data_IF_437837791317
#
_entry.id   IF_437837791317
#
_cell.length_a   1.000
_cell.length_b   1.000
_cell.length_c   1.000
_cell.angle_alpha   90.00
_cell.angle_beta   90.00
_cell.angle_gamma   90.00
#
_symmetry.space_group_name_H-M   'P 1'
#
loop_
_entity.id
_entity.type
_entity.pdbx_description
1 polymer ?
#
# COMPACT_ATOMS: atom_id res chain seq x y z
N UNK A 1 29.27 1.74 17.67
CA UNK A 1 29.70 2.35 18.87
C UNK A 1 30.14 2.91 19.15
N UNK A 2 29.96 3.93 18.55
CA UNK A 2 31.48 5.17 18.85
C UNK A 2 30.60 6.93 19.44
N UNK A 3 31.46 6.85 20.50
CA UNK A 3 31.01 8.04 21.33
C UNK A 3 31.97 9.24 20.39
N UNK A 4 30.90 10.21 20.09
CA UNK A 4 32.20 11.48 19.99
C UNK A 4 31.90 12.10 21.12
N UNK A 5 32.37 12.59 21.68
CA UNK A 5 33.16 12.91 23.11
C UNK A 5 32.85 14.46 22.56
N UNK A 6 32.04 15.53 22.38
CA UNK A 6 32.10 17.25 21.90
C UNK A 6 32.97 17.53 22.84
N UNK A 7 34.02 18.04 23.06
CA UNK A 7 35.04 18.65 24.42
C UNK A 7 34.92 19.65 23.95
N UNK A 8 34.07 20.82 24.61
CA UNK A 8 34.62 22.48 24.85
C UNK A 8 35.77 22.99 24.49
N UNK A 9 36.10 24.03 23.64
CA UNK A 9 37.62 24.14 23.89
C UNK A 9 38.14 25.08 25.20
N UNK A 10 38.23 24.23 25.67
CA UNK A 10 39.39 25.03 27.22
C UNK A 10 39.90 26.61 27.32
N UNK A 11 38.65 27.71 27.66
CA UNK A 11 39.42 28.85 28.35
C UNK A 11 39.90 28.46 29.66
N UNK A 12 41.07 29.33 29.96
CA UNK A 12 41.77 28.78 31.35
C UNK A 12 41.08 29.76 31.93
N UNK A 13 40.90 29.13 33.30
CA UNK A 13 40.27 29.75 34.79
C UNK A 13 38.92 30.14 34.66
N UNK A 14 38.01 29.33 35.94
CA UNK A 14 37.44 29.40 36.84
C UNK A 14 36.91 28.10 37.19
N UNK A 15 36.95 27.84 38.66
CA UNK A 15 36.48 27.07 39.60
C UNK A 15 35.09 27.26 39.81
N UNK A 16 34.10 26.20 38.58
CA UNK A 16 32.73 26.07 39.70
C UNK A 16 32.19 24.62 39.68
N UNK A 17 31.96 24.10 40.72
CA UNK A 17 31.04 23.16 41.44
C UNK A 17 29.89 23.08 40.86
N UNK A 18 29.76 22.45 39.40
CA UNK A 18 28.16 21.89 39.40
C UNK A 18 28.13 20.41 38.67
N UNK A 19 27.57 20.30 39.69
CA UNK A 19 26.27 18.97 38.57
C UNK A 19 26.32 19.22 37.54
N UNK A 20 26.67 19.39 36.37
CA UNK A 20 25.74 19.75 35.15
C UNK A 20 24.58 18.51 34.77
N UNK A 21 23.46 18.49 35.14
CA UNK A 21 22.49 17.37 34.70
C UNK A 21 23.10 17.26 33.57
N UNK A 22 23.80 15.90 33.14
CA UNK A 22 24.07 14.80 31.77
C UNK A 22 22.75 14.94 31.04
N UNK A 23 23.04 16.40 29.98
CA UNK A 23 21.76 15.97 29.18
C UNK A 23 21.94 15.60 27.84
N UNK A 24 22.09 14.28 27.74
CA UNK A 24 22.08 13.66 26.84
C UNK A 24 20.73 13.27 26.49
N UNK A 25 21.30 14.65 25.28
CA UNK A 25 20.37 14.97 23.68
C UNK A 25 20.56 14.18 22.72
N UNK A 26 19.88 13.11 22.95
CA UNK A 26 19.51 12.12 22.26
C UNK A 26 18.34 12.54 21.25
N UNK A 27 19.36 13.26 19.89
CA UNK A 27 19.45 13.75 18.61
C UNK A 27 18.49 12.69 17.73
N UNK A 28 17.15 13.16 17.40
CA UNK A 28 16.39 12.65 16.48
C UNK A 28 17.01 11.79 15.33
N UNK A 29 18.55 11.54 15.24
CA UNK A 29 19.17 11.11 14.03
C UNK A 29 19.54 9.36 14.38
N UNK A 30 19.45 8.97 15.64
CA UNK A 30 19.07 7.22 15.84
C UNK A 30 18.09 6.33 14.92
N UNK A 31 17.23 7.12 14.48
CA UNK A 31 16.22 6.38 13.93
C UNK A 31 16.72 6.14 12.58
N UNK A 32 17.29 5.23 11.92
CA UNK A 32 17.89 4.18 11.20
C UNK A 32 16.84 4.44 9.98
N UNK A 33 17.10 5.46 9.35
CA UNK A 33 16.39 6.34 8.18
C UNK A 33 16.50 4.62 7.29
N UNK A 34 15.43 4.18 6.27
CA UNK A 34 15.24 3.62 5.18
C UNK A 34 15.85 4.34 4.19
N UNK A 35 16.61 4.02 3.31
CA UNK A 35 16.54 4.58 1.59
C UNK A 35 15.77 4.59 1.59
N UNK A 36 15.35 5.33 0.56
CA UNK A 36 14.14 5.62 -0.45
C UNK A 36 14.10 4.51 -1.50
N UNK A 37 15.02 3.89 -1.97
CA UNK A 37 14.90 2.00 -2.88
C UNK A 37 14.34 1.44 -1.67
N UNK A 38 14.75 0.84 -0.45
CA UNK A 38 14.03 0.25 0.52
C UNK A 38 12.79 0.62 0.77
N UNK A 39 12.01 1.99 1.11
CA UNK A 39 11.08 2.51 1.32
C UNK A 39 10.46 1.82 0.17
N UNK A 40 10.52 2.42 -0.94
CA UNK A 40 9.86 2.17 -2.38
C UNK A 40 9.62 0.85 -3.00
N UNK A 41 10.52 -0.12 -2.41
CA UNK A 41 10.49 -1.76 -2.59
C UNK A 41 8.87 -2.02 -1.86
N UNK A 42 8.95 -1.59 -0.84
CA UNK A 42 7.66 -2.12 0.51
C UNK A 42 6.73 -1.47 0.05
N UNK A 43 6.85 -0.20 -0.56
CA UNK A 43 5.20 0.26 -1.26
C UNK A 43 4.86 -0.66 -2.37
N UNK A 44 5.87 -0.90 -3.44
CA UNK A 44 5.83 -1.28 -4.48
C UNK A 44 5.75 -3.08 -4.66
N UNK A 45 5.65 -3.11 -3.25
CA UNK A 45 5.49 -4.59 -3.35
C UNK A 45 4.46 -4.82 -2.81
N UNK A 46 3.63 -3.81 -1.93
CA UNK A 46 2.32 -4.22 -1.47
C UNK A 46 1.24 -4.13 -2.50
N UNK A 47 1.43 -2.39 -3.23
CA UNK A 47 0.70 -2.36 -4.51
C UNK A 47 0.82 -3.58 -5.73
N UNK A 48 2.27 -3.92 -6.02
CA UNK A 48 1.87 -4.87 -7.11
C UNK A 48 1.66 -6.08 -6.81
N UNK A 49 1.04 -6.29 -5.34
CA UNK A 49 0.76 -7.68 -4.91
C UNK A 49 -1.02 -7.85 -5.57
N UNK A 50 -1.37 -6.86 -5.77
CA UNK A 50 -2.83 -6.66 -5.67
C UNK A 50 -3.27 -7.07 -7.53
N UNK A 51 -2.17 -6.40 -7.99
CA UNK A 51 -2.04 -6.57 -9.73
C UNK A 51 -2.58 -7.30 -9.98
N UNK A 52 -2.10 -8.41 -9.83
CA UNK A 52 -2.01 -10.11 -10.31
C UNK A 52 -3.41 -10.58 -9.94
N UNK A 53 -4.04 -10.52 -9.14
CA UNK A 53 -5.23 -11.40 -8.76
C UNK A 53 -6.57 -10.39 -9.30
N UNK A 54 -7.15 -9.09 -9.04
CA UNK A 54 -7.62 -7.85 -8.86
C UNK A 54 -8.15 -8.32 -10.66
N UNK A 55 -7.73 -8.26 -11.33
CA UNK A 55 -8.29 -8.63 -12.58
C UNK A 55 -8.59 -9.82 -12.64
N UNK A 56 -8.25 -10.75 -12.38
CA UNK A 56 -9.45 -12.28 -12.23
C UNK A 56 -10.23 -12.03 -11.59
N UNK A 57 -10.23 -11.22 -9.95
CA UNK A 57 -11.32 -11.51 -9.45
C UNK A 57 -12.75 -10.35 -10.26
N UNK A 58 -11.91 -9.35 -10.65
CA UNK A 58 -13.12 -8.23 -11.56
C UNK A 58 -13.72 -8.74 -13.06
N UNK A 59 -12.69 -9.34 -13.20
CA UNK A 59 -13.91 -10.62 -14.59
C UNK A 59 -14.12 -11.09 -14.42
N UNK A 60 -14.11 -12.37 -13.22
CA UNK A 60 -15.04 -13.09 -12.66
C UNK A 60 -16.59 -12.34 -12.18
N UNK A 61 -16.32 -11.23 -11.34
CA UNK A 61 -17.39 -10.63 -10.78
C UNK A 61 -18.61 -9.77 -11.38
N UNK A 62 -17.64 -9.10 -12.68
CA UNK A 62 -18.12 -8.06 -13.89
C UNK A 62 -18.37 -8.73 -15.56
N UNK A 63 -17.94 -9.94 -15.69
CA UNK A 63 -17.59 -10.20 -16.85
C UNK A 63 -16.23 -9.18 -18.11
N UNK A 64 -16.73 -9.98 -18.99
CA UNK A 64 -15.45 -9.46 -19.94
C UNK A 64 -15.06 -7.88 -19.74
N UNK A 65 -16.29 -6.85 -19.39
CA UNK A 65 -16.27 -5.55 -19.55
C UNK A 65 -15.60 -4.99 -17.99
N UNK A 66 -14.64 -5.88 -17.10
CA UNK A 66 -13.51 -5.98 -15.83
C UNK A 66 -12.98 -4.53 -16.12
N UNK A 67 -12.32 -4.54 -17.38
CA UNK A 67 -11.20 -3.72 -18.12
C UNK A 67 -10.76 -2.39 -17.42
N UNK A 68 -12.82 -2.15 -17.74
CA UNK A 68 -13.10 -0.12 -17.94
C UNK A 68 -13.29 -0.20 -16.31
N UNK A 69 -13.28 -0.67 -15.62
CA UNK A 69 -13.83 -0.76 -14.03
C UNK A 69 -12.51 -0.49 -13.57
N UNK A 70 -11.66 -1.49 -13.87
CA UNK A 70 -10.36 -1.18 -13.32
C UNK A 70 -9.51 0.23 -13.73
N UNK A 71 -9.92 0.69 -15.40
CA UNK A 71 -9.42 1.69 -15.39
C UNK A 71 -10.19 2.80 -14.62
N UNK A 72 -11.33 2.54 -14.54
CA UNK A 72 -11.86 3.99 -13.72
C UNK A 72 -11.51 3.93 -12.42
N UNK A 73 -11.18 2.97 -12.18
CA UNK A 73 -10.55 2.45 -10.16
C UNK A 73 -8.68 3.08 -10.30
N UNK A 74 -8.16 2.94 -11.40
CA UNK A 74 -6.97 3.68 -11.34
C UNK A 74 -6.49 5.21 -11.61
N UNK A 75 -7.79 5.59 -12.56
CA UNK A 75 -8.19 7.61 -12.61
C UNK A 75 -8.62 7.68 -11.11
N UNK A 76 -9.19 6.93 -10.52
CA UNK A 76 -9.72 7.14 -9.19
C UNK A 76 -8.48 7.58 -8.27
N UNK A 77 -7.24 6.52 -8.40
CA UNK A 77 -6.18 6.57 -7.51
C UNK A 77 -5.39 7.58 -7.26
N UNK A 78 -5.44 8.35 -8.58
CA UNK A 78 -4.64 9.33 -8.88
C UNK A 78 -5.23 10.54 -8.03
N UNK A 79 -6.71 10.56 -7.63
CA UNK A 79 -7.20 11.87 -7.37
C UNK A 79 -6.90 11.79 -5.51
N UNK A 80 -6.62 10.11 -4.73
CA UNK A 80 -6.41 9.59 -3.41
C UNK A 80 -4.99 9.96 -3.38
N UNK A 81 -4.11 10.04 -4.73
CA UNK A 81 -2.43 9.92 -4.01
C UNK A 81 -2.47 11.53 -4.08
N UNK A 82 -2.98 12.24 -4.59
CA UNK A 82 -3.03 13.96 -4.29
C UNK A 82 -3.51 14.25 -3.25
N UNK A 83 -4.06 13.37 -2.19
CA UNK A 83 -4.69 13.58 -0.96
C UNK A 83 -3.13 13.01 -0.22
N UNK A 84 -2.67 12.01 -0.12
CA UNK A 84 -1.84 11.23 0.36
C UNK A 84 -0.34 11.89 0.47
N UNK A 85 0.05 12.76 -1.26
CA UNK A 85 0.76 13.61 -1.16
C UNK A 85 0.54 15.05 -0.31
N UNK A 86 -0.38 15.30 -0.21
CA UNK A 86 -0.72 16.86 0.61
C UNK A 86 -0.80 16.29 2.46
N UNK A 87 -1.26 15.19 2.46
CA UNK A 87 -0.89 14.26 3.95
C UNK A 87 0.71 14.52 3.95
N UNK A 88 1.55 13.96 3.15
CA UNK A 88 2.91 13.74 3.44
C UNK A 88 4.06 15.27 3.54
N UNK A 89 2.59 16.38 3.27
CA UNK A 89 3.48 17.94 3.74
C UNK A 89 3.23 17.98 5.24
N UNK A 90 2.51 17.32 5.94
CA UNK A 90 2.18 17.14 7.39
C UNK A 90 3.00 16.49 8.24
N UNK A 91 4.24 17.82 9.08
CA UNK A 91 5.22 17.47 9.89
C UNK A 91 5.17 17.01 11.02
N UNK A 92 3.79 15.95 11.35
CA UNK A 92 3.73 15.48 12.57
C UNK A 92 4.43 13.76 12.77
N UNK A 93 5.05 13.71 13.66
CA UNK A 93 5.83 12.59 14.00
C UNK A 93 4.47 11.14 14.68
N UNK A 94 4.85 10.17 13.36
CA UNK A 94 3.44 8.96 13.73
C UNK A 94 3.38 8.02 12.30
N UNK A 95 2.23 7.39 12.63
CA UNK A 95 1.62 6.46 11.19
C UNK A 95 0.67 7.57 10.56
N UNK A 96 -0.36 6.78 9.91
CA UNK A 96 -2.07 7.81 9.22
C UNK A 96 -2.43 7.92 10.51
N UNK A 97 -2.88 7.08 11.52
CA UNK A 97 -3.25 7.77 12.46
C UNK A 97 -3.16 9.29 13.26
N UNK A 98 -1.86 9.61 13.36
CA UNK A 98 -1.33 10.98 13.82
C UNK A 98 -1.85 12.02 12.53
N UNK A 99 -1.51 11.53 11.56
CA UNK A 99 -2.01 12.58 10.15
C UNK A 99 -3.62 12.82 10.50
N UNK A 100 -4.19 12.09 10.54
CA UNK A 100 -5.89 12.28 10.48
C UNK A 100 -6.14 12.85 11.54
N UNK A 101 -5.54 12.75 12.93
CA UNK A 101 -5.76 13.30 14.56
C UNK A 101 -5.89 14.39 14.01
N UNK A 102 -4.35 14.95 13.44
CA UNK A 102 -3.88 16.56 13.38
C UNK A 102 -4.75 17.59 12.49
N UNK A 103 -5.33 16.49 11.61
CA UNK A 103 -5.74 17.29 10.18
C UNK A 103 -7.01 17.02 10.78
N UNK A 104 -7.72 16.45 11.00
CA UNK A 104 -9.43 15.97 11.02
C UNK A 104 -10.19 15.68 12.46
N UNK A 105 -9.09 15.87 13.69
CA UNK A 105 -9.75 15.34 15.06
C UNK A 105 -9.30 13.85 15.35
N UNK A 106 -10.06 13.56 16.97
CA UNK A 106 -9.62 12.05 17.14
C UNK A 106 -10.67 11.39 16.52
N UNK A 107 -11.89 11.43 16.21
CA UNK A 107 -13.16 10.94 15.54
C UNK A 107 -12.45 10.35 14.41
N UNK A 108 -12.39 11.01 13.33
CA UNK A 108 -11.78 10.79 12.45
C UNK A 108 -10.74 9.85 12.38
N UNK A 109 -9.37 10.06 13.05
CA UNK A 109 -8.85 9.12 12.92
C UNK A 109 -8.85 8.04 13.70
N UNK A 110 -9.97 7.57 14.80
CA UNK A 110 -10.61 6.25 14.80
C UNK A 110 -11.07 5.75 13.73
N UNK A 111 -11.82 5.97 13.03
CA UNK A 111 -12.53 5.52 12.10
C UNK A 111 -11.72 5.13 10.71
N UNK A 112 -10.93 5.55 10.40
CA UNK A 112 -9.84 5.70 9.26
C UNK A 112 -8.96 4.40 10.03
N UNK A 113 -8.55 4.55 11.26
CA UNK A 113 -7.51 3.18 11.36
C UNK A 113 -8.58 2.03 11.56
N UNK A 114 -9.50 2.06 11.88
CA UNK A 114 -10.11 0.98 12.09
C UNK A 114 -10.67 0.50 10.58
N UNK A 115 -11.04 1.32 10.02
CA UNK A 115 -11.01 1.18 8.16
C UNK A 115 -9.68 0.30 7.82
N UNK A 116 -8.56 1.12 7.81
CA UNK A 116 -7.22 0.50 7.22
C UNK A 116 -7.32 -0.85 8.05
N UNK A 117 -7.06 -0.92 9.30
CA UNK A 117 -7.04 -2.70 9.89
C UNK A 117 -8.01 -3.23 8.92
N UNK A 118 -9.48 -3.28 9.02
CA UNK A 118 -9.87 -4.12 8.35
C UNK A 118 -9.94 -4.03 7.09
N UNK A 119 -8.70 -3.29 6.39
CA UNK A 119 -8.58 -3.80 5.29
C UNK A 119 -7.33 -4.61 5.33
N UNK A 120 -6.50 -4.49 6.18
CA UNK A 120 -5.41 -5.76 5.94
C UNK A 120 -5.89 -6.67 6.23
N UNK A 121 -6.64 -6.99 7.19
CA UNK A 121 -7.14 -8.47 7.74
C UNK A 121 -7.54 -8.47 6.50
N UNK A 122 -8.54 -8.61 6.04
CA UNK A 122 -9.13 -8.93 4.44
C UNK A 122 -7.89 -9.13 3.23
N UNK A 123 -7.20 -8.58 2.78
CA UNK A 123 -6.31 -8.34 1.92
C UNK A 123 -5.37 -9.41 2.05
N UNK A 124 -4.80 -9.49 3.15
CA UNK A 124 -4.04 -10.53 3.56
C UNK A 124 -4.48 -12.24 3.15
N UNK A 125 -5.52 -12.53 3.79
CA UNK A 125 -6.18 -13.85 2.98
C UNK A 125 -6.27 -14.02 1.65
N UNK A 126 -6.86 -13.03 1.28
CA UNK A 126 -7.57 -12.58 -0.03
C UNK A 126 -6.18 -12.94 -0.81
N UNK A 127 -4.67 -12.33 -0.57
CA UNK A 127 -3.72 -12.34 -1.22
C UNK A 127 -3.11 -13.87 -0.99
N UNK A 128 -3.01 -14.26 0.09
CA UNK A 128 -2.47 -16.17 0.51
C UNK A 128 -3.14 -16.96 -0.45
N UNK A 129 -4.54 -16.80 -0.43
CA UNK A 129 -5.58 -17.88 -1.08
C UNK A 129 -5.54 -17.75 -2.57
N UNK A 130 -5.07 -16.74 -3.31
CA UNK A 130 -5.20 -16.51 -4.87
C UNK A 130 -3.35 -17.09 -5.11
N UNK A 131 -2.62 -16.76 -4.20
CA UNK A 131 -1.37 -17.48 -4.38
C UNK A 131 -1.03 -18.76 -4.57
N UNK A 132 -2.34 -19.19 -3.38
CA UNK A 132 -2.77 -20.62 -2.99
C UNK A 132 -3.19 -21.69 -4.35
N UNK A 133 -4.45 -20.60 -5.00
CA UNK A 133 -4.76 -21.14 -6.51
C UNK A 133 -3.65 -20.88 -7.18
N UNK A 134 -3.01 -19.91 -7.53
CA UNK A 134 -2.04 -20.69 -8.57
C UNK A 134 -1.24 -21.02 -8.64
N UNK A 135 -0.46 -21.40 -7.25
CA UNK A 135 0.73 -22.32 -6.84
C UNK A 135 -0.13 -23.62 -7.39
N UNK A 136 -1.19 -24.17 -6.73
CA UNK A 136 -1.74 -25.67 -6.71
C UNK A 136 -2.14 -25.70 -8.55
N UNK A 137 -2.80 -24.39 -9.13
CA UNK A 137 -3.42 -24.38 -10.50
C UNK A 137 -2.45 -25.12 -11.12
N UNK A 138 -0.77 -24.11 -11.00
CA UNK A 138 0.68 -24.54 -11.74
C UNK A 138 0.91 -26.00 -11.19
N UNK A 139 0.86 -26.59 -10.41
CA UNK A 139 1.27 -28.08 -9.75
C UNK A 139 0.17 -28.95 -10.57
N UNK A 140 -1.13 -28.89 -10.40
CA UNK A 140 -2.09 -29.48 -11.34
C UNK A 140 -1.76 -29.36 -12.91
N UNK A 141 -1.60 -29.04 -13.36
CA UNK A 141 -0.81 -28.85 -14.79
C UNK A 141 0.19 -29.52 -15.11
N UNK A 142 1.51 -29.24 -14.02
CA UNK A 142 3.00 -30.19 -14.27
C UNK A 142 2.16 -31.72 -14.01
N UNK A 143 1.28 -32.04 -13.06
CA UNK A 143 1.42 -33.40 -12.72
C UNK A 143 0.35 -34.26 -13.81
N UNK A 144 -0.40 -33.06 -14.63
CA UNK A 144 -1.36 -33.49 -16.19
C UNK A 144 0.41 -33.91 -17.24
N UNK A 145 0.78 -32.98 -17.61
CA UNK A 145 1.90 -33.38 -18.12
C UNK A 145 3.04 -34.25 -17.91
N UNK A 146 3.67 -34.45 -16.96
CA UNK A 146 4.12 -35.44 -16.05
C UNK A 146 3.46 -36.74 -16.31
N UNK A 147 2.29 -36.86 -16.86
CA UNK A 147 1.48 -37.84 -17.03
C UNK A 147 1.05 -39.00 -15.71
N UNK A 148 1.11 -37.81 -13.92
CA UNK A 148 0.84 -38.60 -12.60
C UNK A 148 -0.86 -37.78 -12.80
N UNK A 149 -1.55 -39.17 -11.73
CA UNK A 149 -2.97 -39.10 -11.87
C UNK A 149 -2.89 -38.06 -10.61
N UNK A 150 -2.50 -37.33 -10.08
CA UNK A 150 -2.34 -36.82 -8.64
C UNK A 150 -3.17 -35.37 -9.06
N UNK A 151 -4.40 -35.42 -8.60
CA UNK A 151 -5.35 -34.18 -9.11
C UNK A 151 -5.36 -33.86 -7.62
N UNK A 152 -4.44 -32.42 -7.09
CA UNK A 152 -5.00 -31.33 -6.14
C UNK A 152 -6.45 -30.55 -6.02
N UNK A 153 -7.47 -30.65 -4.85
CA UNK A 153 -8.34 -30.10 -4.94
C UNK A 153 -7.95 -28.49 -4.71
N UNK A 154 -8.28 -27.85 -5.99
CA UNK A 154 -7.75 -26.17 -5.66
C UNK A 154 -7.98 -25.61 -4.39
N UNK A 155 -9.33 -25.55 -4.25
CA UNK A 155 -9.86 -24.79 -2.58
C UNK A 155 -9.35 -25.35 -1.32
N UNK A 156 -9.35 -26.45 -1.05
CA UNK A 156 -9.06 -26.84 -0.05
C UNK A 156 -7.13 -27.10 0.28
N UNK A 157 -6.18 -26.89 -1.32
CA UNK A 157 -4.60 -26.82 -1.17
C UNK A 157 -4.90 -25.51 -1.12
N UNK A 158 -5.82 -24.56 -1.53
CA UNK A 158 -4.83 -22.69 -1.62
C UNK A 158 -5.35 -22.55 0.10
N UNK A 159 -6.82 -23.12 0.17
CA UNK A 159 -7.00 -22.22 1.55
C UNK A 159 -5.60 -22.67 2.75
N UNK A 160 -5.28 -24.21 2.82
CA UNK A 160 -4.79 -24.67 3.35
C UNK A 160 -2.85 -24.03 3.07
N UNK A 161 -2.57 -24.01 2.26
CA UNK A 161 -1.17 -22.93 2.01
C UNK A 161 -1.51 -21.61 2.18
N UNK A 162 -2.42 -20.99 2.62
CA UNK A 162 -3.07 -19.78 2.90
C UNK A 162 -3.04 -19.36 4.25
N UNK A 163 -3.28 -20.61 4.88
CA UNK A 163 -3.29 -21.01 6.35
C UNK A 163 -2.01 -20.93 7.00
N UNK A 164 -1.24 -22.00 6.19
CA UNK A 164 0.22 -22.44 6.79
C UNK A 164 1.07 -21.07 6.72
N UNK A 165 1.06 -20.17 5.53
CA UNK A 165 1.65 -18.97 5.27
C UNK A 165 1.39 -17.76 6.67
N UNK A 166 0.28 -17.80 6.63
CA UNK A 166 -0.50 -16.90 7.91
C UNK A 166 0.36 -17.79 9.65
N UNK A 167 0.64 -18.57 9.30
CA UNK A 167 1.02 -19.05 10.63
C UNK A 167 2.36 -18.78 10.84
N UNK A 168 2.90 -19.50 9.66
CA UNK A 168 4.42 -19.19 9.34
C UNK A 168 4.65 -17.32 9.80
N UNK A 169 4.05 -16.09 9.27
CA UNK A 169 4.45 -15.07 9.20
C UNK A 169 4.00 -14.71 10.48
N UNK A 170 2.87 -14.97 11.10
CA UNK A 170 2.63 -14.79 12.41
C UNK A 170 3.89 -15.76 13.34
N UNK A 171 4.35 -16.41 13.48
CA UNK A 171 5.67 -17.01 14.05
C UNK A 171 6.69 -15.63 13.66
N UNK A 172 6.89 -15.67 12.33
CA UNK A 172 8.24 -14.43 12.57
C UNK A 172 7.80 -13.48 12.83
N UNK A 173 6.64 -13.03 12.98
CA UNK A 173 6.47 -11.70 14.01
C UNK A 173 6.30 -11.72 15.34
N UNK A 174 6.56 -12.99 16.01
CA UNK A 174 7.02 -13.26 17.47
C UNK A 174 8.11 -13.00 17.58
N UNK A 175 8.84 -13.71 16.55
CA UNK A 175 10.56 -13.49 16.74
C UNK A 175 11.41 -12.00 16.67
N UNK A 176 10.05 -11.06 16.14
CA UNK A 176 10.71 -10.12 15.96
C UNK A 176 11.32 -10.01 14.65
N UNK A 177 11.28 -8.63 13.92
CA UNK A 177 11.67 -8.57 12.52
C UNK A 177 12.52 -7.43 12.52
N UNK A 178 14.03 -8.25 12.73
CA UNK A 178 14.71 -6.56 12.47
C UNK A 178 15.57 -5.99 10.78
N UNK A 179 15.40 -7.19 9.91
CA UNK A 179 16.11 -6.94 8.75
C UNK A 179 14.89 -7.12 7.18
N UNK A 180 13.57 -6.23 7.41
CA UNK A 180 12.54 -6.41 6.74
C UNK A 180 13.37 -6.10 5.21
N UNK A 181 13.73 -4.94 5.05
CA UNK A 181 13.83 -3.83 3.78
C UNK A 181 15.12 -4.67 2.56
N UNK A 182 15.92 -5.52 3.45
CA UNK A 182 16.56 -6.03 2.21
C UNK A 182 15.99 -7.12 1.30
N UNK A 183 14.84 -7.86 2.37
CA UNK A 183 13.79 -8.97 1.66
C UNK A 183 12.85 -8.60 0.75
N UNK A 184 12.21 -7.22 1.03
CA UNK A 184 11.39 -6.36 0.38
C UNK A 184 11.92 -5.88 -1.16
N UNK A 185 13.48 -5.63 -0.74
CA UNK A 185 14.32 -4.79 -2.43
C UNK A 185 14.39 -6.69 -3.09
N UNK A 186 14.66 -7.66 -2.53
CA UNK A 186 14.61 -8.76 -3.43
C UNK A 186 13.32 -9.37 -3.98
N UNK A 187 12.50 -9.41 -3.33
CA UNK A 187 11.17 -9.89 -3.67
C UNK A 187 10.68 -8.72 -4.82
N UNK A 188 10.90 -7.81 -4.55
CA UNK A 188 10.32 -6.58 -5.81
C UNK A 188 11.15 -7.11 -6.97
N UNK A 189 12.62 -7.26 -7.32
CA UNK A 189 13.51 -7.16 -8.45
C UNK A 189 13.00 -8.82 -8.89
N UNK A 190 12.81 -9.78 -8.37
CA UNK A 190 11.32 -11.20 -8.95
C UNK A 190 10.16 -10.56 -9.22
N UNK A 191 9.39 -9.63 -8.92
CA UNK A 191 8.39 -9.19 -9.31
C UNK A 191 8.40 -8.17 -10.22
N UNK A 192 9.44 -7.59 -10.85
CA UNK A 192 9.87 -6.43 -11.48
C UNK A 192 9.99 -7.62 -12.36
N UNK A 193 11.06 -8.49 -12.76
CA UNK A 193 10.90 -9.54 -13.86
C UNK A 193 9.85 -10.60 -14.11
N UNK A 194 8.64 -10.68 -13.15
CA UNK A 194 7.98 -11.37 -13.83
C UNK A 194 6.47 -9.98 -14.40
N UNK A 195 6.27 -9.02 -14.15
CA UNK A 195 5.76 -8.24 -14.62
C UNK A 195 6.46 -7.69 -16.50
N UNK A 196 7.95 -8.06 -16.30
CA UNK A 196 8.07 -7.81 -17.74
C UNK A 196 8.23 -8.60 -18.24
N UNK A 197 8.49 -10.24 -17.96
CA UNK A 197 7.96 -10.98 -18.53
C UNK A 197 6.37 -11.41 -19.25
N UNK A 198 5.43 -10.70 -17.98
CA UNK A 198 3.71 -11.16 -18.99
C UNK A 198 3.58 -9.57 -19.82
N UNK A 199 4.08 -8.52 -19.79
CA UNK A 199 4.28 -7.54 -21.05
C UNK A 199 5.26 -8.06 -22.12
N UNK A 200 6.14 -8.68 -21.72
CA UNK A 200 6.29 -9.17 -23.07
C UNK A 200 5.83 -10.30 -24.22
N UNK A 201 5.14 -11.24 -23.11
CA UNK A 201 4.08 -12.73 -23.54
C UNK A 201 2.92 -12.00 -24.02
N UNK A 202 2.11 -11.00 -23.19
CA UNK A 202 1.19 -10.14 -23.54
C UNK A 202 1.17 -9.81 -24.94
N UNK A 203 2.70 -8.52 -25.39
CA UNK A 203 2.62 -8.60 -26.32
C UNK A 203 3.00 -9.15 -27.54
N UNK A 204 3.61 -10.11 -27.59
CA UNK A 204 3.41 -11.36 -28.40
C UNK A 204 2.37 -12.38 -28.82
N UNK A 205 1.48 -12.09 -27.67
CA UNK A 205 0.19 -12.30 -28.02
C UNK A 205 -0.35 -11.85 -28.69
N UNK A 206 -0.25 -10.83 -28.34
CA UNK A 206 -1.49 -9.48 -29.39
C UNK A 206 -1.15 -9.60 -30.81
N UNK A 207 0.16 -9.78 -30.90
CA UNK A 207 1.11 -9.66 -32.41
C UNK A 207 0.53 -11.16 -33.16
N UNK A 208 0.29 -12.49 -32.69
CA UNK A 208 0.23 -13.64 -33.02
C UNK A 208 -1.60 -14.24 -33.07
N UNK A 209 -2.19 -13.81 -32.19
CA UNK A 209 -3.70 -13.74 -32.02
C UNK A 209 -4.80 -12.73 -32.50
N UNK A 210 -4.10 -11.62 -32.69
CA UNK A 210 -4.92 -10.36 -33.01
C UNK A 210 -5.43 -9.85 -31.42
N UNK A 211 -5.93 -8.94 -31.66
CA UNK A 211 -6.16 -7.85 -30.26
C UNK A 211 -7.90 -7.47 -30.48
N UNK A 212 -8.63 -8.21 -29.59
CA UNK A 212 -10.13 -7.74 -29.28
C UNK A 212 -10.17 -7.22 -27.99
N UNK A 213 -10.70 -5.66 -28.53
CA UNK A 213 -10.98 -4.63 -27.26
C UNK A 213 -12.32 -5.33 -26.54
N UNK A 214 -12.08 -5.22 -25.11
CA UNK A 214 -13.02 -5.58 -23.97
C UNK A 214 -14.47 -4.77 -24.49
N UNK A 215 -15.59 -5.83 -24.66
CA UNK A 215 -16.85 -5.20 -24.55
C UNK A 215 -17.37 -3.52 -23.62
N UNK A 216 -17.67 -2.74 -24.26
CA UNK A 216 -18.42 -1.74 -23.39
C UNK A 216 -18.87 -1.74 -22.30
N UNK A 217 -18.66 -0.92 -21.48
CA UNK A 217 -19.31 -1.75 -19.73
C UNK A 217 -20.84 -0.89 -20.13
N UNK A 218 -21.37 -1.46 -21.31
CA UNK A 218 -23.16 -1.74 -21.05
C UNK A 218 -23.54 -2.25 -20.37
N UNK A 219 -25.14 -1.84 -19.96
CA UNK A 219 -26.47 -2.97 -18.97
C UNK A 219 -26.02 -4.20 -19.81
N UNK A 220 -25.98 -4.74 -20.96
CA UNK A 220 -26.32 -5.71 -21.93
C UNK A 220 -24.87 -6.71 -22.18
N UNK A 221 -23.94 -5.95 -21.63
CA UNK A 221 -22.60 -6.38 -21.40
C UNK A 221 -21.99 -6.79 -20.27
N UNK A 222 -22.78 -6.92 -18.67
CA UNK A 222 -22.28 -6.66 -17.76
C UNK A 222 -22.98 -8.17 -17.14
N UNK A 223 -22.09 -9.65 -16.84
CA UNK A 223 -22.60 -10.79 -16.25
C UNK A 223 -22.17 -10.62 -14.96
N UNK A 224 -22.75 -10.29 -14.02
CA UNK A 224 -22.73 -10.18 -12.52
C UNK A 224 -22.76 -11.89 -12.09
N UNK A 225 -22.05 -12.34 -11.67
CA UNK A 225 -21.64 -13.56 -10.97
C UNK A 225 -22.74 -13.58 -9.65
N UNK A 226 -23.28 -15.05 -9.29
CA UNK A 226 -24.12 -14.84 -7.92
C UNK A 226 -23.44 -14.58 -6.30
N UNK A 227 -22.01 -14.89 -6.87
CA UNK A 227 -20.73 -14.94 -5.83
C UNK A 227 -20.80 -12.64 -5.46
N UNK A 228 -20.65 -12.11 -6.64
CA UNK A 228 -20.53 -10.85 -6.80
C UNK A 228 -21.94 -10.10 -6.52
N UNK A 229 -23.33 -10.88 -6.84
CA UNK A 229 -24.50 -9.95 -6.15
C UNK A 229 -24.85 -10.16 -4.66
N UNK A 230 -23.99 -11.35 -3.69
CA UNK A 230 -24.07 -11.54 -1.98
C UNK A 230 -26.13 -11.47 -2.00
N UNK A 231 -26.55 -10.44 -1.28
CA UNK A 231 -27.84 -10.17 -0.68
C UNK A 231 -28.74 -9.77 -1.82
N UNK A 232 -27.79 -9.28 -2.65
CA UNK A 232 -28.76 -8.70 -3.89
C UNK A 232 -29.44 -9.76 -5.25
N UNK A 233 -28.36 -10.98 -4.96
CA UNK A 233 -29.38 -11.87 -5.71
C UNK A 233 -30.54 -12.33 -5.59
N UNK A 234 -31.48 -12.01 -6.86
CA UNK A 234 -32.79 -12.23 -7.31
C UNK A 234 -33.45 -10.74 -7.21
N UNK A 235 -32.48 -9.57 -6.92
CA UNK A 235 -33.59 -8.39 -6.74
C UNK A 235 -32.97 -7.51 -8.71
N UNK A 236 -33.70 -6.96 -8.66
CA UNK A 236 -33.08 -6.19 -10.20
C UNK A 236 -32.90 -4.86 -9.88
N UNK A 237 -32.06 -4.64 -8.17
CA UNK A 237 -31.91 -3.68 -8.01
C UNK A 237 -30.28 -3.12 -8.91
N UNK A 238 -29.31 -4.66 -9.72
CA UNK A 238 -28.47 -4.52 -10.15
C UNK A 238 -28.69 -3.83 -11.54
N UNK A 239 -29.66 -4.15 -12.29
CA UNK A 239 -30.09 -4.16 -13.40
C UNK A 239 -30.35 -1.93 -13.41
N UNK A 240 -30.34 -1.56 -12.33
CA UNK A 240 -30.19 0.29 -12.35
C UNK A 240 -28.59 0.46 -12.36
N UNK A 241 -28.29 1.06 -13.48
CA UNK A 241 -27.49 1.59 -14.22
C UNK A 241 -26.13 1.89 -13.00
N UNK A 242 -26.94 2.69 -12.40
CA UNK A 242 -25.56 3.01 -11.41
C UNK A 242 -25.25 2.13 -10.44
N UNK A 243 -26.17 1.50 -10.03
CA UNK A 243 -26.13 0.41 -9.12
C UNK A 243 -25.61 -0.69 -9.64
N UNK A 244 -25.50 -0.94 -10.40
CA UNK A 244 -24.21 -1.90 -11.51
C UNK A 244 -23.21 -1.10 -11.45
N UNK A 245 -22.83 0.20 -11.62
CA UNK A 245 -21.66 0.51 -11.93
C UNK A 245 -21.05 0.67 -10.20
N UNK A 246 -21.63 0.64 -9.42
CA UNK A 246 -21.27 0.52 -8.00
C UNK A 246 -20.66 -0.59 -7.80
N UNK A 247 -21.50 -1.71 -7.93
CA UNK A 247 -21.07 -3.26 -7.74
C UNK A 247 -19.31 -3.17 -8.76
N UNK A 248 -19.64 -3.11 -9.61
CA UNK A 248 -18.20 -3.21 -11.20
C UNK A 248 -17.67 -2.29 -10.21
N UNK A 249 -17.26 -0.99 -9.68
CA UNK A 249 -16.40 -0.62 -9.30
C UNK A 249 -15.79 -1.30 -7.89
N UNK A 250 -17.15 -1.86 -7.12
CA UNK A 250 -17.09 -2.43 -5.88
C UNK A 250 -16.03 -3.62 -5.50
N UNK A 251 -16.40 -4.17 -6.51
CA UNK A 251 -15.15 -5.37 -7.05
C UNK A 251 -13.99 -5.51 -7.79
N UNK A 252 -13.80 -4.24 -8.34
CA UNK A 252 -12.33 -3.53 -9.07
C UNK A 252 -11.41 -2.34 -7.94
N UNK A 253 -11.99 -2.30 -6.79
CA UNK A 253 -11.29 -1.50 -5.79
C UNK A 253 -9.97 -2.08 -5.44
N UNK A 254 -9.90 -3.04 -5.18
CA UNK A 254 -8.33 -4.21 -4.81
C UNK A 254 -7.35 -3.88 -5.56
N UNK A 255 -7.83 -3.43 -6.74
CA UNK A 255 -6.46 -2.84 -7.92
C UNK A 255 -6.08 -1.83 -7.53
N UNK A 256 -6.66 -1.11 -6.37
CA UNK A 256 -5.87 -0.15 -5.89
C UNK A 256 -5.41 0.08 -4.36
N UNK A 257 -5.47 -0.94 -3.86
CA UNK A 257 -5.00 -1.13 -2.16
C UNK A 257 -3.36 -1.14 -2.27
N UNK A 258 -2.55 -0.56 -1.36
CA UNK A 258 -1.21 -0.83 -1.17
C UNK A 258 -0.80 1.04 -0.56
N UNK A 259 -1.95 1.89 -1.74
CA UNK A 259 -1.47 3.41 -1.64
C UNK A 259 -1.06 4.16 -0.20
N UNK A 260 -1.95 3.61 1.01
CA UNK A 260 -1.62 3.63 2.09
C UNK A 260 -0.37 3.49 2.63
N UNK A 261 0.26 2.63 2.22
CA UNK A 261 1.70 1.96 2.48
C UNK A 261 2.87 3.39 2.48
N UNK A 262 2.61 3.89 1.42
CA UNK A 262 3.34 5.29 0.99
C UNK A 262 2.97 6.31 2.53
N UNK A 263 1.96 6.11 2.54
CA UNK A 263 1.84 7.57 4.00
C UNK A 263 2.36 6.98 5.08
N UNK A 264 2.41 4.97 5.19
CA UNK A 264 3.29 4.45 6.62
C UNK A 264 5.06 4.59 6.23
N UNK A 265 5.12 4.24 5.09
CA UNK A 265 6.66 4.25 5.22
C UNK A 265 7.13 5.49 4.79
N UNK A 266 6.63 6.63 4.19
CA UNK A 266 7.31 8.04 3.67
C UNK A 266 8.01 8.55 4.77
N UNK A 267 7.47 8.04 6.14
CA UNK A 267 8.26 9.23 7.52
C UNK A 267 9.46 8.27 7.84
N UNK A 268 9.43 7.06 7.06
CA UNK A 268 10.49 6.32 7.68
C UNK A 268 11.88 6.42 6.80
N UNK A 269 11.87 7.44 5.42
CA UNK A 269 12.38 7.83 4.31
C UNK A 269 13.57 9.01 5.01
N UNK A 270 14.73 8.64 4.67
CA UNK A 270 15.55 9.93 4.44
C UNK A 270 15.35 10.72 4.13
N UNK A 271 16.11 12.33 4.85
CA UNK A 271 15.79 13.64 4.02
C UNK A 271 16.45 13.83 2.71
N UNK A 272 16.08 14.86 1.54
CA UNK A 272 15.09 15.52 1.66
C UNK A 272 13.94 14.67 0.76
N UNK A 273 12.61 14.71 1.79
CA UNK A 273 11.15 13.58 1.56
C UNK A 273 10.45 14.61 0.68
N UNK A 274 10.39 16.43 0.32
CA UNK A 274 10.49 17.08 -0.90
C UNK A 274 10.70 17.73 -1.53
N UNK A 275 10.92 17.81 -2.81
CA UNK A 275 11.53 18.57 -3.90
C UNK A 275 10.10 19.37 -4.01
N UNK A 276 10.47 20.68 -4.08
CA UNK A 276 9.12 21.42 -4.29
C UNK A 276 8.94 21.27 -5.39
N UNK A 277 7.39 20.43 -5.60
CA UNK A 277 6.68 20.65 -7.03
C UNK A 277 5.97 21.92 -7.74
N UNK A 278 6.27 22.42 -8.64
CA UNK A 278 5.79 23.95 -8.70
C UNK A 278 4.06 24.29 -8.89
N UNK A 279 3.38 23.31 -7.83
CA UNK A 279 2.06 23.41 -8.26
C UNK A 279 1.03 23.17 -6.57
N UNK A 280 1.80 23.21 -5.41
CA UNK A 280 1.64 22.60 -4.02
C UNK A 280 1.40 23.97 -3.40
N UNK A 281 1.43 25.39 -4.16
CA UNK A 281 1.10 26.41 -3.53
C UNK A 281 0.23 26.94 -2.99
N UNK A 282 -1.23 26.75 -3.43
CA UNK A 282 -2.55 27.19 -3.23
C UNK A 282 -2.84 26.61 -1.77
N UNK A 283 -2.81 25.17 -1.34
CA UNK A 283 -3.63 25.02 0.07
C UNK A 283 -2.30 25.26 1.16
N UNK A 284 -0.86 25.53 0.95
CA UNK A 284 -0.11 26.26 2.40
C UNK A 284 -0.33 27.80 2.98
N UNK A 285 -1.63 28.71 1.86
CA UNK A 285 -2.39 29.50 1.98
C UNK A 285 -3.25 29.36 2.88
N UNK A 286 -4.02 28.42 2.66
CA UNK A 286 -4.84 27.79 3.62
C UNK A 286 -4.97 27.48 4.95
N UNK A 287 -3.91 26.49 4.94
CA UNK A 287 -3.23 25.68 6.44
C UNK A 287 -2.23 26.82 6.94
N UNK A 288 -1.63 27.49 6.63
CA UNK A 288 -0.87 28.36 7.57
C UNK A 288 -1.21 29.75 7.56
N UNK A 289 -2.54 29.78 6.93
CA UNK A 289 -3.04 31.21 7.65
C UNK A 289 -4.13 30.85 9.18
N UNK A 290 -3.69 30.02 9.80
CA UNK A 290 -3.91 30.13 11.45
C UNK A 290 -2.68 29.80 12.39
N UNK A 291 -2.23 30.92 12.97
CA UNK A 291 -1.38 31.27 14.25
C UNK A 291 0.01 30.36 14.16
N UNK A 292 0.99 31.02 12.97
CA UNK A 292 2.45 31.38 13.54
C UNK A 292 3.23 32.65 13.27
N UNK A 293 2.04 33.73 13.81
CA UNK A 293 2.90 34.69 13.81
C UNK A 293 3.21 35.83 15.02
N UNK A 294 3.59 35.35 16.12
CA UNK A 294 4.25 36.82 16.87
C UNK A 294 5.70 36.14 17.06
N UNK A 295 6.69 36.64 16.74
CA UNK A 295 7.75 37.12 17.03
C UNK A 295 8.10 38.57 18.03
N UNK A 296 8.19 37.71 19.12
CA UNK A 296 8.51 38.41 20.98
C UNK A 296 10.16 39.14 20.18
N UNK A 297 10.16 40.18 19.62
CA UNK A 297 11.09 40.74 19.67
C UNK A 297 11.40 42.02 19.69
N UNK A 298 11.59 42.44 21.45
CA UNK A 298 11.53 43.79 21.89
C UNK A 298 13.04 43.56 22.95
N UNK A 299 14.15 43.24 22.31
CA UNK A 299 15.04 44.61 23.68
C UNK A 299 15.28 45.47 23.48
N UNK A 300 14.62 45.95 24.67
CA UNK A 300 15.37 47.08 25.13
C UNK A 300 15.18 47.49 26.46
N UNK A 301 16.67 47.50 27.09
CA UNK A 301 16.57 47.41 28.39
C UNK A 301 16.58 46.52 29.41
#
# INVERSE_FOLDING_TARGET
MERIVLTPARKTGESVNSHLPQVVVVTTAMLTFISFWRAAAIVLNDLASSAYYAGGIAEQAVGKAAPWFILAVMLLSYAVRSVYIESCGMFVRGGVYRVVKEAMGVTMAKISVSALLFDYVRTGPISGVSAGQYLVGFLNELFRYARLDVHLSRDFAAASFAALVTVYFWWVNIKGIPESSEKALRIMYITTAMVALLIAWCSYTLVVRGAHLPPWPLPQNLHFSPEALGWLRGSRLPTIGVLGILIGLGHSVLAMSGEETLAQVYREIEHPKLVLQPGIHLSRLILCGHDYSRPDADGVL
#
